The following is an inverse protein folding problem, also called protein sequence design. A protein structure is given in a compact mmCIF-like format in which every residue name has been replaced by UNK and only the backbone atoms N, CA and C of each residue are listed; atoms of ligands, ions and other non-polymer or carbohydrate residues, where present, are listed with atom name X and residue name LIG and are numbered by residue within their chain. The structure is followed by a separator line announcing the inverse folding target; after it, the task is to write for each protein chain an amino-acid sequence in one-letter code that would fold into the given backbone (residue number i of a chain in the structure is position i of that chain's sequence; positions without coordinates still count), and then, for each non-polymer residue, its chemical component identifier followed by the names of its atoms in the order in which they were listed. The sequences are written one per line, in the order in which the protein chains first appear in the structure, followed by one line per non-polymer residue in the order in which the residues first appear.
data_IF_869483704226
#
_entry.id   IF_869483704226
#
_cell.length_a   1.000
_cell.length_b   1.000
_cell.length_c   1.000
_cell.angle_alpha   90.00
_cell.angle_beta   90.00
_cell.angle_gamma   90.00
#
_symmetry.space_group_name_H-M   'P 1'
#
loop_
_entity.id
_entity.type
_entity.pdbx_description
1 polymer ?
#
# COMPACT_ATOMS: atom_id res chain seq x y z
N UNK A 1 11.36 -8.44 1.67
CA UNK A 1 10.26 -8.47 0.28
C UNK A 1 11.47 -8.28 -0.72
N UNK A 2 11.78 -9.39 -1.76
CA UNK A 2 12.06 -8.85 -3.50
C UNK A 2 10.61 -8.93 -4.05
N UNK A 3 11.51 -7.31 -5.13
CA UNK A 3 11.06 -7.01 -6.31
C UNK A 3 11.51 -7.42 -7.26
N UNK A 4 10.37 -8.47 -8.41
CA UNK A 4 11.45 -8.22 -9.49
C UNK A 4 10.80 -8.21 -10.78
N UNK A 5 10.83 -8.20 -12.00
CA UNK A 5 9.94 -7.62 -13.15
C UNK A 5 11.12 -8.13 -14.21
N UNK A 6 10.00 -8.23 -15.56
CA UNK A 6 10.75 -9.01 -16.92
C UNK A 6 11.35 -7.30 -17.62
N UNK A 7 12.43 -7.49 -17.60
CA UNK A 7 12.81 -6.30 -18.52
C UNK A 7 12.16 -5.86 -19.35
N UNK A 8 11.83 -6.63 -20.35
CA UNK A 8 10.70 -5.89 -21.39
C UNK A 8 9.47 -4.96 -21.47
N UNK A 9 9.03 -6.15 -20.26
CA UNK A 9 7.50 -5.32 -19.69
C UNK A 9 7.82 -4.21 -18.97
N UNK A 10 8.87 -3.94 -18.60
CA UNK A 10 9.35 -2.77 -17.51
C UNK A 10 9.53 -1.82 -19.04
N UNK A 11 10.28 -1.56 -20.24
CA UNK A 11 10.42 -0.71 -21.48
C UNK A 11 8.73 -0.39 -22.10
N UNK A 12 8.42 -1.99 -21.85
CA UNK A 12 7.04 -1.32 -22.61
C UNK A 12 5.58 -0.78 -21.82
N UNK A 13 5.85 -1.14 -20.29
CA UNK A 13 5.47 -0.03 -19.36
C UNK A 13 5.50 1.24 -19.56
N UNK A 14 6.68 1.69 -19.42
CA UNK A 14 7.22 3.13 -19.57
C UNK A 14 6.55 3.66 -20.89
N UNK A 15 6.45 2.70 -22.08
CA UNK A 15 6.18 3.62 -23.70
C UNK A 15 4.39 3.93 -23.42
N UNK A 16 3.85 2.58 -22.32
CA UNK A 16 2.38 2.68 -22.45
C UNK A 16 1.73 4.01 -21.56
N UNK A 17 2.11 3.65 -20.41
CA UNK A 17 2.18 4.45 -19.01
C UNK A 17 3.10 5.84 -18.77
N UNK A 18 3.99 5.54 -19.38
CA UNK A 18 5.22 6.52 -18.59
C UNK A 18 5.79 6.29 -17.44
N UNK A 19 5.67 5.02 -17.08
CA UNK A 19 6.26 4.76 -15.99
C UNK A 19 6.94 3.76 -15.74
N UNK A 20 7.82 3.42 -15.08
CA UNK A 20 8.60 2.39 -14.76
C UNK A 20 8.88 1.78 -13.74
N UNK A 21 9.00 0.57 -13.94
CA UNK A 21 8.88 -0.46 -12.34
C UNK A 21 9.88 0.10 -11.00
N UNK A 22 10.88 0.44 -11.88
CA UNK A 22 11.71 0.95 -10.83
C UNK A 22 11.02 1.96 -9.87
N UNK A 23 10.30 2.82 -10.18
CA UNK A 23 9.59 3.57 -9.89
C UNK A 23 8.35 3.30 -9.11
N UNK A 24 7.64 2.22 -9.54
CA UNK A 24 6.39 1.66 -9.02
C UNK A 24 6.99 1.05 -7.94
N UNK A 25 7.70 0.55 -7.46
CA UNK A 25 8.64 -0.73 -6.30
C UNK A 25 8.35 0.24 -5.36
N UNK A 26 8.26 1.56 -5.24
CA UNK A 26 8.18 2.55 -4.03
C UNK A 26 6.58 2.65 -3.49
N UNK A 27 5.86 1.76 -4.13
CA UNK A 27 4.58 1.53 -3.28
C UNK A 27 4.41 0.57 -2.68
N UNK A 28 4.85 -0.18 -2.67
CA UNK A 28 5.43 -1.14 -1.20
C UNK A 28 6.04 -0.90 -0.23
N UNK A 29 6.31 0.14 0.02
CA UNK A 29 7.11 1.35 0.84
C UNK A 29 5.98 2.27 1.29
N UNK A 30 4.52 2.21 0.77
CA UNK A 30 3.36 3.02 1.19
C UNK A 30 2.53 2.38 2.21
N UNK A 31 2.53 2.72 3.38
CA UNK A 31 1.78 2.26 4.77
C UNK A 31 -0.17 2.19 4.40
N UNK A 32 -0.17 3.12 3.43
CA UNK A 32 -1.62 3.29 3.22
C UNK A 32 -2.37 2.88 1.85
N UNK A 33 -1.12 1.88 1.23
CA UNK A 33 -1.59 1.22 0.30
C UNK A 33 -2.49 0.43 0.05
N UNK A 34 -3.48 0.23 -0.67
CA UNK A 34 -4.90 -0.82 -0.16
C UNK A 34 -4.76 -1.79 -1.44
N UNK A 35 -5.29 -2.99 -1.34
CA UNK A 35 -5.02 -4.28 -2.41
C UNK A 35 -5.73 -4.70 -2.34
N UNK A 36 -6.71 -5.59 -3.37
CA UNK A 36 -7.40 -6.72 -4.14
C UNK A 36 -6.76 -7.90 -5.03
N UNK A 37 -7.48 -9.31 -4.43
CA UNK A 37 -6.87 -10.13 -5.20
C UNK A 37 -7.19 -9.55 -6.41
N UNK A 38 -7.27 -10.33 -8.03
CA UNK A 38 -8.26 -10.20 -8.88
C UNK A 38 -8.19 -11.63 -9.26
N UNK A 39 -9.47 -11.99 -9.23
CA UNK A 39 -10.60 -13.57 -9.11
C UNK A 39 -10.68 -13.37 -10.63
N UNK A 40 -10.33 -12.90 -11.58
CA UNK A 40 -10.66 -12.85 -13.36
C UNK A 40 -10.19 -14.05 -13.58
N UNK A 41 -11.13 -14.62 -14.33
CA UNK A 41 -10.93 -16.25 -14.95
C UNK A 41 -9.81 -16.27 -15.92
N UNK A 42 -9.59 -14.87 -16.42
CA UNK A 42 -8.63 -14.47 -17.79
C UNK A 42 -7.03 -15.00 -17.33
N UNK A 43 -6.41 -15.28 -16.18
CA UNK A 43 -5.30 -15.88 -15.85
C UNK A 43 -5.11 -17.29 -14.89
N UNK A 44 -5.77 -18.06 -15.71
CA UNK A 44 -5.39 -19.69 -14.66
C UNK A 44 -3.81 -19.90 -14.70
N UNK A 45 -3.91 -19.65 -12.96
CA UNK A 45 -2.57 -20.39 -12.88
C UNK A 45 -1.50 -19.12 -12.12
N UNK A 46 -1.91 -18.24 -11.75
CA UNK A 46 -1.05 -17.13 -10.96
C UNK A 46 -2.09 -16.03 -10.46
N UNK A 47 -2.45 -16.36 -9.28
CA UNK A 47 -3.36 -14.75 -8.45
C UNK A 47 -2.71 -13.89 -9.41
N UNK A 48 -3.31 -13.06 -9.30
CA UNK A 48 -3.13 -11.25 -9.54
C UNK A 48 -3.47 -10.65 -8.50
N UNK A 49 -2.41 -9.37 -7.55
CA UNK A 49 -2.99 -8.87 -7.23
C UNK A 49 -2.41 -7.25 -7.70
N UNK A 50 -3.77 -6.72 -7.05
CA UNK A 50 -4.04 -5.00 -7.39
C UNK A 50 -3.62 -4.44 -6.21
N UNK A 51 -3.01 -3.00 -6.62
CA UNK A 51 -2.45 -2.63 -5.44
C UNK A 51 -2.85 -1.03 -5.87
N UNK A 52 -3.04 -0.15 -4.98
CA UNK A 52 -2.97 1.51 -5.35
C UNK A 52 -2.14 2.01 -4.11
N UNK A 53 -1.65 2.72 -4.24
CA UNK A 53 -0.63 3.44 -3.18
C UNK A 53 0.37 4.68 -3.81
N UNK A 54 1.13 5.25 -2.84
CA UNK A 54 1.30 6.74 -3.26
C UNK A 54 3.00 6.63 -3.48
N UNK A 55 3.52 7.15 -4.73
CA UNK A 55 4.89 7.15 -5.17
C UNK A 55 5.06 8.73 -5.87
N UNK A 56 5.39 9.93 -5.42
CA UNK A 56 4.87 10.86 -5.67
C UNK A 56 3.41 11.08 -6.59
N UNK A 57 2.72 10.55 -7.07
CA UNK A 57 1.83 10.05 -7.30
C UNK A 57 0.59 8.41 -6.86
N UNK A 58 -0.47 9.19 -7.12
CA UNK A 58 -0.94 7.64 -6.67
C UNK A 58 -0.91 6.41 -7.80
N UNK A 59 -0.41 5.28 -7.66
CA UNK A 59 -0.42 4.41 -9.30
C UNK A 59 -1.42 3.37 -8.61
N UNK A 60 -1.98 2.96 -9.86
CA UNK A 60 -2.44 1.35 -9.63
C UNK A 60 -1.39 0.28 -10.50
N UNK A 61 -0.91 -0.34 -9.49
CA UNK A 61 -0.04 -1.47 -9.64
C UNK A 61 -0.57 -2.63 -9.59
N UNK A 62 -0.24 -4.22 -10.68
CA UNK A 62 -0.53 -5.09 -10.93
C UNK A 62 0.58 -5.87 -10.61
N UNK A 63 0.86 -7.10 -9.56
CA UNK A 63 1.73 -8.10 -9.18
C UNK A 63 1.47 -9.11 -8.65
N UNK A 64 2.44 -10.32 -8.87
CA UNK A 64 2.24 -11.53 -8.34
C UNK A 64 3.18 -11.80 -7.35
N UNK A 65 2.76 -12.55 -6.86
CA UNK A 65 3.61 -13.31 -5.03
C UNK A 65 3.88 -14.55 -5.60
N UNK A 66 5.56 -14.58 -5.68
CA UNK A 66 6.02 -15.75 -5.88
C UNK A 66 7.03 -15.98 -4.21
N UNK A 67 7.23 -17.03 -3.95
CA UNK A 67 7.69 -17.66 -2.65
C UNK A 67 8.52 -16.99 -1.94
N UNK A 68 9.22 -15.95 -2.40
CA UNK A 68 10.31 -14.77 -1.54
C UNK A 68 10.47 -13.63 -2.05
N UNK A 69 9.13 -13.57 -3.46
CA UNK A 69 9.44 -12.14 -4.51
C UNK A 69 8.35 -11.65 -5.24
N UNK A 70 7.73 -10.49 -5.21
CA UNK A 70 7.08 -9.69 -5.79
C UNK A 70 7.04 -9.69 -7.23
N UNK A 71 6.90 -10.09 -8.36
CA UNK A 71 6.66 -9.72 -9.74
C UNK A 71 5.92 -8.67 -10.25
N UNK A 72 6.44 -7.39 -10.37
CA UNK A 72 5.57 -6.81 -11.55
C UNK A 72 4.82 -7.01 -12.47
N UNK A 73 3.90 -6.77 -13.25
CA UNK A 73 2.95 -7.12 -14.38
C UNK A 73 3.12 -5.68 -15.10
N UNK A 74 2.05 -4.64 -14.09
CA UNK A 74 1.85 -3.15 -15.03
C UNK A 74 2.31 -2.38 -13.85
N UNK A 75 1.83 -1.50 -14.40
CA UNK A 75 1.86 0.18 -13.54
C UNK A 75 1.21 1.06 -14.50
N UNK A 76 -0.13 2.19 -13.42
CA UNK A 76 -0.83 3.32 -14.38
C UNK A 76 -1.10 3.73 -13.19
N UNK A 77 -0.97 5.17 -14.01
CA UNK A 77 -1.62 6.27 -12.45
C UNK A 77 -2.96 5.79 -12.14
N UNK A 78 -3.15 5.58 -11.15
CA UNK A 78 -4.41 5.52 -10.58
C UNK A 78 -5.46 6.45 -11.36
N UNK A 79 -6.87 6.29 -11.67
CA UNK A 79 -7.98 7.10 -12.05
C UNK A 79 -8.80 7.51 -10.80
N UNK A 80 -9.39 8.99 -11.04
CA UNK A 80 -10.19 9.16 -10.31
C UNK A 80 -10.56 8.52 -9.24
N UNK A 81 -11.48 7.46 -9.71
CA UNK A 81 -12.51 6.27 -8.44
C UNK A 81 -11.39 5.76 -7.78
N UNK A 82 -10.58 5.41 -8.40
CA UNK A 82 -9.29 4.75 -7.23
C UNK A 82 -8.30 5.94 -6.89
N UNK A 83 -7.55 7.06 -7.00
CA UNK A 83 -7.68 8.00 -6.25
C UNK A 83 -8.13 8.50 -4.93
N UNK A 84 -9.57 8.25 -5.07
CA UNK A 84 -11.00 8.52 -4.13
C UNK A 84 -11.16 7.70 -2.64
N UNK A 85 -10.65 6.30 -3.63
CA UNK A 85 -10.62 5.15 -2.76
C UNK A 85 -9.23 5.32 -1.63
N UNK A 86 -8.00 5.34 -2.44
CA UNK A 86 -6.89 5.73 -1.63
C UNK A 86 -6.57 6.01 -0.52
N UNK A 87 -7.56 8.03 -1.13
CA UNK A 87 -7.28 8.97 -0.20
C UNK A 87 -8.25 8.82 1.04
N UNK A 88 -9.77 8.07 0.67
CA UNK A 88 -10.63 7.73 1.57
C UNK A 88 -9.95 7.03 3.03
N UNK A 89 -8.95 5.81 2.16
CA UNK A 89 -8.94 4.60 3.31
C UNK A 89 -7.72 5.69 3.99
N UNK A 90 -6.70 6.64 3.87
CA UNK A 90 -5.61 7.45 4.31
C UNK A 90 -6.21 8.31 5.62
N UNK A 91 -7.38 8.71 4.90
CA UNK A 91 -8.73 9.42 6.50
C UNK A 91 -8.76 8.69 7.67
N UNK A 92 -9.61 7.52 7.16
CA UNK A 92 -10.10 6.50 8.30
C UNK A 92 -8.79 6.01 9.01
N UNK A 93 -7.40 5.89 8.23
CA UNK A 93 -6.41 4.88 9.31
C UNK A 93 -5.61 6.03 9.19
N UNK A 94 -5.56 7.18 9.90
CA UNK A 94 -4.40 8.51 9.94
C UNK A 94 -4.92 9.40 10.86
N UNK A 95 -5.15 9.46 12.61
CA UNK A 95 -4.75 10.13 13.23
C UNK A 95 -4.60 11.85 13.10
N UNK A 96 -3.32 11.82 12.12
CA UNK A 96 -2.70 12.90 11.97
C UNK A 96 -2.37 12.87 10.18
N UNK A 97 -3.62 13.06 9.19
CA UNK A 97 -3.79 12.94 7.70
C UNK A 97 -3.25 14.50 7.53
N UNK A 98 -3.36 15.65 8.68
CA UNK A 98 -3.26 16.88 8.67
C UNK A 98 -2.49 18.02 7.84
N UNK A 99 -1.18 17.18 7.80
CA UNK A 99 0.32 18.01 7.55
C UNK A 99 1.14 17.47 6.00
N UNK A 100 1.42 16.45 5.77
CA UNK A 100 1.77 16.10 4.76
C UNK A 100 1.38 15.62 3.43
N UNK A 101 0.28 14.70 3.65
CA UNK A 101 -0.72 14.47 2.95
C UNK A 101 -1.50 15.37 2.09
N UNK A 102 -1.98 16.48 2.91
CA UNK A 102 -2.37 17.51 1.87
C UNK A 102 -2.11 18.18 0.80
N UNK A 103 -0.44 18.38 1.29
CA UNK A 103 0.43 18.73 0.19
C UNK A 103 0.45 18.05 -1.06
N UNK A 104 0.17 16.90 -0.75
CA UNK A 104 0.35 15.76 -2.24
C UNK A 104 -1.08 15.55 -2.65
N UNK A 105 -2.00 15.79 -1.76
CA UNK A 105 -3.50 15.86 -2.56
C UNK A 105 -3.85 17.07 -3.22
N UNK A 106 -2.87 18.58 -3.01
CA UNK A 106 -3.14 19.47 -3.57
C UNK A 106 -2.04 19.50 -4.59
N UNK A 107 -0.88 19.44 -4.66
CA UNK A 107 0.16 19.00 -5.83
C UNK A 107 -0.74 17.63 -6.38
N UNK A 108 -1.63 16.74 -6.70
CA UNK A 108 -2.27 15.64 -7.71
C UNK A 108 -3.20 16.56 -7.98
N UNK A 109 -3.91 17.91 -7.96
CA UNK A 109 -4.61 17.94 -8.84
C UNK A 109 -3.83 19.04 -9.66
N UNK A 110 -2.84 18.67 -9.99
CA UNK A 110 -2.74 20.01 -10.80
C UNK A 110 -1.99 18.81 -12.18
N UNK A 111 -2.61 18.44 -13.23
CA UNK A 111 -3.00 18.74 -14.47
C UNK A 111 -2.28 17.03 -14.96
N UNK A 112 -2.72 15.73 -14.51
CA UNK A 112 -2.28 14.93 -15.36
C UNK A 112 -2.97 14.23 -16.64
N UNK A 113 -3.23 15.77 -17.24
CA UNK A 113 -3.43 15.83 -18.83
C UNK A 113 -3.25 14.36 -19.85
N UNK A 114 -2.74 13.32 -19.17
CA UNK A 114 -2.15 12.16 -20.12
C UNK A 114 -3.49 11.40 -19.80
N UNK A 115 -4.34 11.02 -20.76
CA UNK A 115 -5.03 10.32 -20.82
C UNK A 115 -4.77 8.73 -20.61
N UNK A 116 -5.32 8.24 -19.30
CA UNK A 116 -5.06 6.80 -18.75
C UNK A 116 -5.33 5.42 -19.99
N UNK A 117 -4.38 5.05 -20.32
CA UNK A 117 -4.85 3.71 -21.05
C UNK A 117 -4.60 2.88 -20.21
N UNK A 118 -5.84 1.77 -20.55
CA UNK A 118 -6.09 0.52 -20.16
C UNK A 118 -5.94 -0.61 -20.65
N UNK A 119 -5.17 -1.83 -20.55
CA UNK A 119 -5.20 -3.06 -21.35
C UNK A 119 -5.61 -4.20 -20.55
N UNK A 120 -5.21 -5.39 -21.04
CA UNK A 120 -5.38 -6.32 -20.41
C UNK A 120 -5.23 -6.69 -19.10
N UNK A 121 -3.39 -6.26 -18.68
CA UNK A 121 -2.44 -6.30 -17.54
C UNK A 121 -3.13 -5.49 -16.57
N UNK A 122 -3.58 -3.98 -16.85
CA UNK A 122 -4.25 -3.04 -16.34
C UNK A 122 -5.51 -2.70 -16.42
N UNK A 123 -6.31 -3.55 -16.38
CA UNK A 123 -7.86 -3.30 -16.82
C UNK A 123 -8.40 -1.81 -16.13
N UNK A 124 -9.84 -1.49 -16.90
CA UNK A 124 -10.23 -0.39 -16.26
C UNK A 124 -11.30 -0.94 -15.03
N UNK A 125 -11.06 -0.56 -13.68
CA UNK A 125 -12.13 -1.70 -12.66
C UNK A 125 -13.46 -1.16 -12.57
N UNK A 126 -14.29 -1.85 -12.64
CA UNK A 126 -15.74 -1.66 -12.40
C UNK A 126 -16.11 -1.10 -10.78
N UNK A 127 -17.18 -0.14 -10.77
CA UNK A 127 -17.24 0.24 -9.51
C UNK A 127 -17.87 -0.88 -7.91
N UNK A 128 -18.04 -2.26 -8.46
CA UNK A 128 -18.16 -2.61 -7.63
C UNK A 128 -16.89 -3.68 -7.32
N UNK A 129 -15.56 -3.55 -7.75
CA UNK A 129 -14.28 -4.15 -7.79
C UNK A 129 -13.51 -3.37 -6.89
N UNK A 130 -14.12 -2.02 -6.85
CA UNK A 130 -13.44 -1.09 -5.83
C UNK A 130 -13.91 -0.92 -4.35
N UNK A 131 -15.20 -1.67 -4.09
CA UNK A 131 -15.00 -2.15 -2.86
C UNK A 131 -14.70 -3.32 -2.13
N UNK A 132 -13.92 -4.02 -3.14
CA UNK A 132 -12.61 -5.39 -2.72
C UNK A 132 -11.58 -5.22 -2.24
N UNK A 133 -11.00 -3.73 -2.40
CA UNK A 133 -10.17 -3.26 -1.71
C UNK A 133 -10.14 -3.17 -0.02
N UNK A 134 -8.74 -3.82 0.19
CA UNK A 134 -8.92 -3.45 1.97
C UNK A 134 -7.14 -2.95 2.35
N UNK A 135 -6.86 -2.28 2.98
CA UNK A 135 -5.81 -2.11 3.80
C UNK A 135 -4.56 -3.21 3.29
N UNK A 136 -3.59 -2.97 2.98
CA UNK A 136 -2.46 -4.26 2.80
C UNK A 136 -1.82 -4.27 4.40
N UNK A 137 -2.13 -3.42 4.83
CA UNK A 137 -1.13 -3.06 6.18
C UNK A 137 -1.75 -3.77 6.73
N UNK A 138 -2.83 -4.09 7.05
CA UNK A 138 -3.45 -4.52 7.82
C UNK A 138 -3.27 -6.19 7.46
N UNK A 139 -2.81 -7.13 6.12
CA UNK A 139 -2.66 -8.50 6.35
C UNK A 139 -1.05 -8.86 6.33
N UNK A 140 -0.36 -8.14 5.86
CA UNK A 140 1.23 -8.43 5.63
C UNK A 140 1.93 -7.49 6.29
N UNK A 141 1.47 -6.29 6.83
CA UNK A 141 2.66 -5.31 7.40
C UNK A 141 2.43 -5.23 9.37
N UNK A 142 1.43 -5.75 9.59
CA UNK A 142 0.97 -6.18 11.16
C UNK A 142 1.71 -7.18 11.05
N UNK A 143 2.99 -7.06 11.95
CA UNK A 143 3.66 -8.01 12.78
C UNK A 143 2.72 -8.49 13.61
N UNK A 144 2.70 -10.11 13.41
CA UNK A 144 1.75 -10.95 14.21
C UNK A 144 2.21 -10.67 15.52
N UNK A 145 1.24 -10.47 16.22
CA UNK A 145 1.65 -9.70 18.06
C UNK A 145 1.19 -11.65 18.58
N UNK A 146 2.75 -11.72 19.00
CA UNK A 146 2.39 -12.95 19.89
C UNK A 146 2.31 -12.57 21.32
N UNK A 147 1.23 -13.38 22.16
CA UNK A 147 1.25 -13.49 23.38
C UNK A 147 2.40 -13.66 24.30
N UNK A 148 2.62 -12.71 25.02
CA UNK A 148 4.48 -13.16 26.17
C UNK A 148 4.01 -12.55 27.39
N UNK A 149 4.01 -13.34 28.12
CA UNK A 149 4.05 -13.05 29.59
C UNK A 149 5.38 -12.02 29.89
N UNK A 150 5.51 -10.66 30.14
CA UNK A 150 6.67 -9.92 30.65
C UNK A 150 6.47 -9.32 31.68
N UNK A 151 7.80 -9.80 32.86
CA UNK A 151 7.61 -8.97 34.23
C UNK A 151 8.13 -7.71 34.08
N UNK A 152 7.58 -6.86 34.57
CA UNK A 152 8.18 -5.51 33.93
C UNK A 152 8.34 -5.14 35.83
N UNK A 153 8.95 -3.83 36.32
CA UNK A 153 8.81 -3.27 37.28
C UNK A 153 7.45 -2.09 37.52
N UNK A 154 7.21 -2.50 38.72
CA UNK A 154 5.54 -1.44 39.14
C UNK A 154 5.85 -0.31 38.52
N UNK A 155 6.87 0.70 38.99
CA UNK A 155 6.50 2.25 38.32
C UNK A 155 6.70 2.43 36.61
N UNK A 156 7.40 1.06 36.21
CA UNK A 156 7.00 1.25 34.60
C UNK A 156 5.33 1.13 34.40
N UNK A 157 5.12 -0.21 34.70
CA UNK A 157 3.61 -0.55 34.12
C UNK A 157 2.61 0.80 34.78
N UNK A 158 3.39 1.32 35.99
CA UNK A 158 2.16 2.44 36.22
C UNK A 158 2.49 3.59 35.67
N UNK A 159 3.63 3.72 35.17
CA UNK A 159 4.08 5.15 34.22
C UNK A 159 3.16 5.04 32.58
N UNK A 160 3.04 3.90 32.02
CA UNK A 160 2.16 3.12 30.70
C UNK A 160 0.77 3.48 31.35
N UNK A 161 0.24 3.23 32.42
CA UNK A 161 -1.15 2.70 32.55
C UNK A 161 -1.13 4.31 32.78
N UNK A 162 -1.02 5.52 33.20
CA UNK A 162 -1.41 6.54 33.16
C UNK A 162 -1.15 7.05 31.90
N UNK A 163 -0.80 7.07 31.12
CA UNK A 163 -1.72 7.50 29.61
C UNK A 163 -3.07 7.04 29.13
N UNK A 164 -3.30 6.06 30.05
CA UNK A 164 -4.57 5.80 29.73
C UNK A 164 -4.98 4.09 28.15
N UNK A 165 -5.89 4.44 27.73
CA UNK A 165 -6.33 3.32 27.04
C UNK A 165 -5.25 3.27 26.07
N UNK A 166 -5.07 1.96 25.14
CA UNK A 166 -3.89 1.48 24.40
C UNK A 166 -2.41 1.75 24.95
N UNK A 167 -2.10 1.89 26.03
CA UNK A 167 -0.95 1.60 27.01
C UNK A 167 -0.13 0.21 26.27
N UNK A 168 -0.61 -0.70 26.13
CA UNK A 168 0.02 -1.71 25.64
C UNK A 168 0.41 -1.72 24.28
N UNK A 169 -0.29 -1.06 23.37
CA UNK A 169 0.56 -0.27 22.17
C UNK A 169 1.77 0.50 22.29
N UNK A 170 1.53 1.61 23.24
CA UNK A 170 2.99 2.14 23.60
C UNK A 170 3.74 1.61 23.98
N UNK A 171 3.84 0.64 24.62
CA UNK A 171 4.85 -0.56 25.48
C UNK A 171 5.33 -0.58 23.91
N UNK A 172 4.85 -1.83 23.16
CA UNK A 172 4.92 -1.98 21.70
C UNK A 172 5.61 -1.16 20.88
N UNK A 173 5.50 0.11 21.15
CA UNK A 173 5.81 1.23 20.07
C UNK A 173 7.63 2.06 20.65
N UNK A 174 7.22 1.77 21.79
CA UNK A 174 8.35 2.24 22.46
C UNK A 174 9.50 0.50 22.59
N UNK A 175 9.39 -0.75 22.53
CA UNK A 175 10.37 -1.61 22.38
C UNK A 175 10.81 -1.73 21.04
N UNK A 176 9.75 -1.64 19.87
CA UNK A 176 9.83 -0.89 18.29
C UNK A 176 10.96 -0.09 18.28
N UNK A 177 11.15 1.01 18.59
CA UNK A 177 12.27 1.90 18.52
C UNK A 177 13.25 1.47 19.06
N UNK A 178 13.37 0.73 20.39
CA UNK A 178 14.68 0.83 20.74
C UNK A 178 15.37 -0.59 20.35
N UNK A 179 14.50 -1.39 19.62
CA UNK A 179 15.38 -2.95 18.89
C UNK A 179 15.34 -2.47 17.11
N UNK A 180 14.73 -1.58 16.43
CA UNK A 180 14.88 -1.35 15.23
C UNK A 180 15.36 0.32 14.76
N UNK A 181 15.42 1.24 15.75
CA UNK A 181 15.63 2.77 15.36
C UNK A 181 17.01 2.89 16.17
#
# INVERSE_FOLDING_TARGET
MTIEWEDQKNIENKQKHGINFETASGVFTDSFRIERVDHSENNPGEDRIQTIGLVGKVLFVVYTERKEACRLISVRIANKKEKRLYYGNCKENSSDWGSTYQISFKRGRRNCKKKIVYDFDSPKLESWMLHDFKPASSEYYKPKKVQITLKLDADVVAAFKSTGKGHQTKINDVLRKAIFE
#
